data_IF_672149891058
#
_entry.id   IF_672149891058
#
_cell.length_a   1.000
_cell.length_b   1.000
_cell.length_c   1.000
_cell.angle_alpha   90.00
_cell.angle_beta   90.00
_cell.angle_gamma   90.00
#
_symmetry.space_group_name_H-M   'P 1'
#
loop_
_entity.id
_entity.type
_entity.pdbx_description
1 polymer ?
#
# COMPACT_ATOMS: atom_id res chain seq x y z
N UNK A 1 0.90 -19.17 6.14
CA UNK A 1 -0.17 -18.72 6.80
C UNK A 1 -1.33 -18.55 5.93
N UNK A 2 -2.42 -20.04 6.37
CA UNK A 2 -3.39 -19.96 4.98
C UNK A 2 -4.75 -19.02 6.03
N UNK A 3 -5.51 -18.57 4.68
CA UNK A 3 -6.10 -17.48 5.46
C UNK A 3 -7.56 -18.20 5.09
N UNK A 4 -7.57 -19.30 5.01
CA UNK A 4 -8.96 -19.99 5.15
C UNK A 4 -8.98 -20.98 5.88
N UNK A 5 -7.77 -20.87 7.18
CA UNK A 5 -8.11 -21.63 8.45
C UNK A 5 -8.62 -21.13 9.95
N UNK A 6 -9.85 -21.12 10.09
CA UNK A 6 -10.45 -20.68 11.31
C UNK A 6 -9.61 -20.31 12.52
N UNK A 7 -8.47 -21.37 12.94
CA UNK A 7 -7.79 -20.93 13.68
C UNK A 7 -6.26 -20.27 13.64
N UNK A 8 -6.49 -19.46 12.53
CA UNK A 8 -4.86 -18.47 12.00
C UNK A 8 -5.71 -17.33 11.18
N UNK A 9 -6.70 -16.74 11.36
CA UNK A 9 -7.09 -15.94 10.46
C UNK A 9 -7.21 -14.54 11.26
N UNK A 10 -7.09 -14.89 12.90
CA UNK A 10 -7.33 -13.60 13.59
C UNK A 10 -5.77 -12.90 13.71
N UNK A 11 -4.78 -13.82 13.56
CA UNK A 11 -3.54 -12.86 13.56
C UNK A 11 -2.71 -12.17 12.16
N UNK A 12 -4.00 -12.27 11.10
CA UNK A 12 -3.63 -11.81 9.61
C UNK A 12 -3.42 -10.27 9.95
N UNK A 13 -2.57 -8.84 9.94
CA UNK A 13 -2.55 -8.09 10.45
C UNK A 13 -1.86 -7.20 9.14
N UNK A 14 -2.89 -6.82 7.78
CA UNK A 14 -1.68 -6.61 7.09
C UNK A 14 -0.92 -5.24 7.13
N UNK A 15 -0.79 -4.65 7.95
CA UNK A 15 -0.38 -3.50 8.87
C UNK A 15 0.79 -3.98 9.46
N UNK A 16 1.05 -4.80 9.92
CA UNK A 16 1.89 -5.58 10.37
C UNK A 16 3.49 -5.30 10.20
N UNK A 17 4.33 -4.65 10.91
CA UNK A 17 5.56 -4.43 10.37
C UNK A 17 6.49 -4.54 9.58
N UNK A 18 6.27 -6.70 9.79
CA UNK A 18 7.19 -7.48 8.96
C UNK A 18 6.34 -7.84 7.89
N UNK A 19 5.28 -7.29 7.47
CA UNK A 19 4.74 -7.28 6.22
C UNK A 19 4.99 -5.67 5.56
N UNK A 20 4.46 -4.69 6.40
CA UNK A 20 5.24 -3.58 5.55
C UNK A 20 6.24 -3.68 5.46
N UNK A 21 7.48 -3.97 5.52
CA UNK A 21 8.88 -4.38 5.81
C UNK A 21 9.19 -4.61 4.27
N UNK A 22 8.63 -5.88 4.39
CA UNK A 22 8.30 -6.72 2.83
C UNK A 22 8.06 -6.17 1.62
N UNK A 23 7.24 -5.36 1.86
CA UNK A 23 6.46 -4.51 0.75
C UNK A 23 7.42 -3.05 0.11
N UNK A 24 8.10 -2.96 1.43
CA UNK A 24 8.88 -1.60 1.02
C UNK A 24 10.29 -2.45 0.50
N UNK A 25 10.93 -3.60 1.11
CA UNK A 25 11.84 -4.49 0.25
C UNK A 25 11.49 -4.89 -1.37
N UNK A 26 10.44 -4.58 -1.40
CA UNK A 26 9.52 -5.17 -3.44
C UNK A 26 9.49 -3.81 -3.97
N UNK A 27 9.12 -3.20 -3.52
CA UNK A 27 8.61 -1.81 -4.09
C UNK A 27 9.90 -1.32 -4.17
N UNK A 28 10.79 -0.69 -3.27
CA UNK A 28 12.15 -0.56 -3.24
C UNK A 28 13.12 -1.03 -4.32
N UNK A 29 12.97 -2.30 -4.21
CA UNK A 29 13.68 -3.40 -5.51
C UNK A 29 13.22 -3.21 -6.40
N UNK A 30 12.11 -2.79 -7.54
CA UNK A 30 11.35 -2.56 -8.67
C UNK A 30 12.09 -1.68 -9.25
N UNK A 31 11.60 0.02 -8.26
CA UNK A 31 12.64 0.87 -8.42
C UNK A 31 13.85 1.09 -9.21
N UNK A 32 14.60 0.48 -7.89
CA UNK A 32 15.94 0.35 -8.34
C UNK A 32 16.62 -0.52 -9.56
N UNK A 33 15.36 -0.80 -10.35
CA UNK A 33 15.47 -1.84 -11.39
C UNK A 33 14.73 -1.15 -12.38
N UNK A 34 14.22 -0.23 -12.06
CA UNK A 34 13.39 0.18 -13.68
C UNK A 34 12.27 -0.40 -13.60
N UNK A 35 11.65 -1.14 -12.55
CA UNK A 35 10.56 -2.58 -13.16
C UNK A 35 9.41 -1.77 -12.45
N UNK A 36 8.54 -1.85 -12.90
CA UNK A 36 6.97 -1.28 -12.47
C UNK A 36 6.95 -2.21 -10.94
N UNK A 37 6.26 -1.33 -10.07
CA UNK A 37 5.40 -2.04 -8.94
C UNK A 37 3.69 -1.94 -8.82
N UNK A 38 3.26 -3.12 -8.22
CA UNK A 38 2.03 -3.02 -8.34
C UNK A 38 1.49 -3.62 -7.05
N UNK A 39 0.37 -2.94 -6.45
CA UNK A 39 0.18 -4.16 -5.14
C UNK A 39 -1.30 -4.71 -5.65
N UNK A 40 -2.10 -6.00 -5.61
CA UNK A 40 -3.37 -6.10 -5.56
C UNK A 40 -3.71 -6.84 -4.02
N UNK A 41 -4.66 -6.57 -3.53
CA UNK A 41 -5.36 -6.83 -1.94
C UNK A 41 -6.58 -5.87 -1.61
N UNK A 42 -6.99 -6.24 -0.45
CA UNK A 42 -7.71 -5.73 -0.07
C UNK A 42 -7.22 -4.61 0.80
N UNK A 43 -6.08 -4.75 1.69
CA UNK A 43 -5.03 -3.53 2.84
C UNK A 43 -5.82 -2.09 2.11
N UNK A 44 -5.58 -1.67 1.17
CA UNK A 44 -4.99 -0.10 0.38
C UNK A 44 -6.52 -0.08 0.07
N UNK A 45 -7.81 -0.85 0.82
CA UNK A 45 -9.36 -0.55 0.40
C UNK A 45 -9.64 -0.50 1.92
N UNK A 46 -9.19 -1.54 2.34
CA UNK A 46 -9.62 -1.62 4.07
C UNK A 46 -9.10 -0.24 5.15
N UNK A 47 -7.79 0.17 4.85
CA UNK A 47 -6.87 0.69 5.50
C UNK A 47 -6.29 1.62 4.90
N UNK A 48 -6.97 2.77 4.56
CA UNK A 48 -6.45 4.25 4.06
C UNK A 48 -5.01 4.37 4.44
N UNK A 49 -4.28 3.87 5.67
CA UNK A 49 -2.68 4.44 6.03
C UNK A 49 -2.00 3.19 4.68
N UNK A 50 -2.49 2.24 4.54
CA UNK A 50 -1.84 1.04 4.02
C UNK A 50 -1.81 2.47 2.57
N UNK A 51 -3.05 2.48 1.92
CA UNK A 51 -2.40 3.05 0.99
C UNK A 51 -1.89 4.63 0.83
N UNK A 52 -1.49 5.40 2.16
CA UNK A 52 -0.62 6.52 1.98
C UNK A 52 0.90 6.28 1.97
N UNK A 53 1.11 4.95 2.79
CA UNK A 53 2.08 3.83 3.05
C UNK A 53 2.94 4.06 1.75
N UNK A 54 1.86 3.18 0.80
CA UNK A 54 2.29 2.64 -0.35
C UNK A 54 2.72 4.06 -1.67
N UNK A 55 2.29 4.78 -1.26
CA UNK A 55 2.24 6.18 -2.16
C UNK A 55 3.68 6.99 -1.23
N UNK A 56 3.67 7.05 -0.08
CA UNK A 56 5.20 7.48 0.49
C UNK A 56 6.11 6.36 -0.15
N UNK A 57 6.54 5.00 -0.23
CA UNK A 57 7.22 3.70 -0.14
C UNK A 57 7.50 4.57 -2.55
N UNK A 58 6.45 5.25 -2.76
CA UNK A 58 6.57 5.29 -4.38
C UNK A 58 6.26 4.24 -5.44
N UNK A 59 4.85 3.58 -4.71
CA UNK A 59 4.37 2.64 -5.83
C UNK A 59 3.42 3.43 -7.19
N UNK A 60 3.72 1.98 -8.30
CA UNK A 60 3.50 2.68 -9.35
C UNK A 60 1.92 2.82 -9.54
N UNK A 61 1.32 1.43 -9.19
CA UNK A 61 -0.07 0.82 -8.97
C UNK A 61 -0.89 0.73 -8.12
N UNK A 62 -1.71 0.71 -7.57
CA UNK A 62 -2.77 -0.15 -6.62
C UNK A 62 -4.21 -0.51 -7.37
N UNK A 63 -4.78 -1.46 -6.85
CA UNK A 63 -6.25 -1.95 -6.81
C UNK A 63 -7.13 -2.04 -5.36
N UNK A 64 -7.87 -0.89 -6.14
CA UNK A 64 -8.89 -0.42 -4.92
C UNK A 64 -10.12 -1.56 -5.32
N UNK A 65 -11.33 -1.37 -4.34
CA UNK A 65 -12.67 -1.50 -4.39
C UNK A 65 -13.02 -0.38 -4.87
N UNK A 66 -13.89 -0.36 -5.83
CA UNK A 66 -14.53 0.32 -6.54
C UNK A 66 -15.27 1.42 -6.01
N UNK A 67 -15.91 1.37 -4.58
CA UNK A 67 -16.11 2.29 -3.35
C UNK A 67 -15.67 3.11 -3.05
N UNK A 68 -14.46 2.67 -2.54
CA UNK A 68 -13.36 2.83 -1.95
C UNK A 68 -12.50 3.88 -3.04
N UNK A 69 -12.49 4.09 -4.24
CA UNK A 69 -11.71 4.57 -5.60
C UNK A 69 -11.15 6.31 -5.35
N UNK A 70 -12.97 7.15 -5.21
CA UNK A 70 -12.47 8.16 -5.17
C UNK A 70 -12.05 8.89 -3.42
N UNK A 71 -12.70 8.19 -2.32
CA UNK A 71 -11.73 8.17 -1.44
C UNK A 71 -10.41 8.43 -1.26
N UNK A 72 -10.07 6.73 -1.58
CA UNK A 72 -8.52 6.87 -1.91
C UNK A 72 -7.47 7.74 -2.77
N UNK A 73 -8.19 8.14 -3.87
CA UNK A 73 -7.51 8.46 -4.97
C UNK A 73 -7.30 10.74 -3.68
N UNK A 74 -8.62 10.77 -3.16
CA UNK A 74 -8.41 12.06 -2.78
C UNK A 74 -7.39 12.15 -1.90
N UNK A 75 -7.07 10.92 -1.08
CA UNK A 75 -5.92 10.97 -0.30
C UNK A 75 -4.64 11.02 -0.72
N UNK A 76 -4.45 9.77 -1.76
CA UNK A 76 -3.02 9.99 -2.81
C UNK A 76 -2.72 11.21 -3.31
N UNK A 77 -3.85 12.85 -3.49
CA UNK A 77 -3.55 13.52 -4.34
C UNK A 77 -2.87 14.32 -3.11
N UNK A 78 -3.76 14.19 -1.32
CA UNK A 78 -3.48 15.21 -0.61
C UNK A 78 -1.43 14.88 -0.50
N UNK A 79 -1.70 13.08 -0.30
CA UNK A 79 -0.28 12.53 0.38
C UNK A 79 0.95 13.08 -0.99
N UNK A 80 0.64 12.76 -2.19
CA UNK A 80 1.48 13.53 -3.18
C UNK A 80 2.14 15.06 -2.85
N UNK A 81 0.95 15.88 -2.86
CA UNK A 81 1.08 17.19 -2.44
C UNK A 81 2.27 17.33 -1.46
N UNK A 82 1.81 16.51 -0.61
CA UNK A 82 2.38 16.60 0.93
C UNK A 82 4.07 16.75 0.79
N UNK A 83 4.65 15.19 -0.16
CA UNK A 83 5.74 14.80 -0.53
C UNK A 83 6.45 15.89 -1.49
N UNK A 84 5.79 16.18 -2.12
CA UNK A 84 5.59 17.90 -3.50
C UNK A 84 6.48 18.55 -2.92
N UNK A 85 5.65 19.51 -1.57
CA UNK A 85 5.75 20.53 -0.97
C UNK A 85 6.96 20.33 -0.14
N UNK A 86 7.26 19.36 0.42
CA UNK A 86 8.69 18.97 1.46
C UNK A 86 9.93 18.64 0.62
N UNK A 87 10.19 18.65 -1.07
CA UNK A 87 10.78 18.94 -1.63
C UNK A 87 11.56 19.89 -2.06
N UNK A 88 10.95 21.26 -1.23
CA UNK A 88 11.40 22.75 -1.71
C UNK A 88 11.94 23.39 -0.74
#
# INVERSE_FOLDING_TARGET
MDRDSEIVAFDFDERDAGVKEMIRMAVEGAKRNGCHSGLCGQAPSDYPEMAEYLVELGIDSMSLNPDTVLTTTRLVLAVEQRLSGNSR
#
